data_IF_638184701785
#
_entry.id   IF_638184701785
#
_cell.length_a   1.000
_cell.length_b   1.000
_cell.length_c   1.000
_cell.angle_alpha   90.00
_cell.angle_beta   90.00
_cell.angle_gamma   90.00
#
_symmetry.space_group_name_H-M   'P 1'
#
loop_
_entity.id
_entity.type
_entity.pdbx_description
1 polymer ?
#
# COMPACT_ATOMS: atom_id res chain seq x y z
N UNK A 1 -22.01 -7.29 0.78
CA UNK A 1 -22.47 -7.60 -0.77
C UNK A 1 -21.69 -8.68 -1.39
N UNK A 2 -20.62 -9.13 -1.17
CA UNK A 2 -19.47 -9.96 -1.94
C UNK A 2 -19.31 -11.33 -0.79
N UNK A 3 -19.40 -10.89 1.00
CA UNK A 3 -19.87 -11.92 1.84
C UNK A 3 -20.49 -13.04 1.59
N UNK A 4 -21.77 -13.14 1.29
CA UNK A 4 -22.45 -13.47 1.19
C UNK A 4 -22.94 -14.67 -0.18
N UNK A 5 -21.22 -14.54 -0.93
CA UNK A 5 -21.91 -15.76 -2.07
C UNK A 5 -21.04 -16.72 -1.87
N UNK A 6 -21.38 -17.74 -1.94
CA UNK A 6 -20.14 -19.37 -2.11
C UNK A 6 -19.57 -19.50 -2.47
N UNK A 7 -18.44 -20.19 -2.99
CA UNK A 7 -17.44 -20.30 -3.86
C UNK A 7 -18.14 -21.13 -5.33
N UNK A 8 -18.96 -21.59 -5.09
CA UNK A 8 -19.97 -21.79 -6.15
C UNK A 8 -20.77 -21.61 -7.06
N UNK A 9 -21.36 -20.76 -6.06
CA UNK A 9 -21.89 -19.26 -6.78
C UNK A 9 -21.51 -18.53 -7.77
N UNK A 10 -19.91 -18.36 -7.05
CA UNK A 10 -18.63 -17.34 -7.76
C UNK A 10 -18.47 -18.18 -9.05
N UNK A 11 -18.37 -19.56 -8.81
CA UNK A 11 -17.80 -20.43 -10.36
C UNK A 11 -19.26 -20.80 -11.07
N UNK A 12 -19.88 -21.08 -10.62
CA UNK A 12 -21.28 -20.88 -11.74
C UNK A 12 -21.83 -19.40 -12.42
N UNK A 13 -21.42 -18.35 -11.63
CA UNK A 13 -21.47 -17.17 -12.45
C UNK A 13 -20.26 -16.79 -13.16
N UNK A 14 -19.25 -17.48 -13.15
CA UNK A 14 -18.11 -16.90 -14.68
C UNK A 14 -18.59 -17.98 -15.35
N UNK A 15 -19.17 -18.88 -15.38
CA UNK A 15 -19.79 -20.14 -16.25
C UNK A 15 -20.49 -19.76 -16.77
N UNK A 16 -21.43 -18.99 -16.30
CA UNK A 16 -22.61 -18.51 -16.84
C UNK A 16 -22.52 -17.32 -18.19
N UNK A 17 -22.46 -17.78 -19.56
CA UNK A 17 -22.12 -16.88 -20.72
C UNK A 17 -22.91 -15.39 -20.80
N UNK A 18 -24.04 -15.18 -19.92
CA UNK A 18 -24.91 -14.01 -19.47
C UNK A 18 -24.37 -12.84 -18.90
N UNK A 19 -24.87 -11.54 -19.61
CA UNK A 19 -24.86 -10.31 -19.24
C UNK A 19 -24.98 -10.28 -17.84
N UNK A 20 -25.02 -11.50 -16.49
CA UNK A 20 -25.24 -11.19 -15.29
C UNK A 20 -23.84 -11.03 -14.79
N UNK A 21 -22.61 -10.79 -15.17
CA UNK A 21 -21.17 -10.42 -14.81
C UNK A 21 -21.49 -9.40 -14.89
N UNK A 22 -21.53 -8.26 -15.95
CA UNK A 22 -22.30 -6.73 -15.91
C UNK A 22 -22.73 -6.35 -14.53
N UNK A 23 -23.61 -7.14 -14.39
CA UNK A 23 -24.52 -6.98 -12.99
C UNK A 23 -24.28 -7.30 -11.57
N UNK A 24 -23.10 -8.04 -11.37
CA UNK A 24 -21.73 -8.14 -10.28
C UNK A 24 -21.79 -6.35 -10.09
N UNK A 25 -21.94 -6.02 -9.12
CA UNK A 25 -21.58 -4.90 -8.57
C UNK A 25 -20.91 -4.22 -9.59
N UNK A 26 -21.36 -3.22 -10.31
CA UNK A 26 -20.30 -2.51 -10.91
C UNK A 26 -19.79 -1.53 -10.16
N UNK A 27 -18.65 -1.92 -9.38
CA UNK A 27 -17.71 -1.72 -8.62
C UNK A 27 -17.12 -0.37 -9.14
N UNK A 28 -16.98 0.99 -9.16
CA UNK A 28 -16.48 2.20 -9.58
C UNK A 28 -14.75 1.49 -9.40
N UNK A 29 -14.33 0.70 -10.70
CA UNK A 29 -13.01 0.34 -10.49
C UNK A 29 -11.80 1.32 -11.26
N UNK A 30 -12.46 2.41 -11.72
CA UNK A 30 -11.83 3.73 -12.85
C UNK A 30 -12.18 5.08 -11.86
N UNK A 31 -12.61 4.58 -10.30
CA UNK A 31 -12.26 5.93 -9.43
C UNK A 31 -10.74 6.41 -9.64
N UNK A 32 -10.59 7.84 -9.19
CA UNK A 32 -9.36 8.57 -9.19
C UNK A 32 -8.83 8.02 -7.97
N UNK A 33 -9.75 7.26 -6.75
CA UNK A 33 -8.53 7.05 -6.07
C UNK A 33 -8.05 5.47 -6.26
N UNK A 34 -8.69 4.74 -7.15
CA UNK A 34 -8.04 3.37 -7.74
C UNK A 34 -6.90 3.40 -8.96
N UNK A 35 -7.19 4.90 -9.77
CA UNK A 35 -5.61 5.02 -10.49
C UNK A 35 -4.77 5.67 -9.61
N UNK A 36 -5.03 6.55 -8.49
CA UNK A 36 -4.06 6.90 -7.69
C UNK A 36 -3.06 5.94 -7.22
N UNK A 37 -3.64 5.08 -6.84
CA UNK A 37 -3.50 3.83 -6.07
C UNK A 37 -2.22 3.27 -6.45
N UNK A 38 -2.74 2.93 -8.00
CA UNK A 38 -2.12 1.94 -8.58
C UNK A 38 -1.06 3.24 -9.57
N UNK A 39 -0.67 4.27 -9.93
CA UNK A 39 0.61 4.95 -9.91
C UNK A 39 1.11 5.22 -9.02
N UNK A 40 0.83 5.08 -7.82
CA UNK A 40 2.04 5.41 -6.73
C UNK A 40 2.59 3.51 -5.70
N UNK A 41 1.66 2.74 -6.58
CA UNK A 41 2.43 0.90 -6.77
C UNK A 41 3.05 1.18 -7.73
N UNK A 42 2.97 1.59 -8.95
CA UNK A 42 3.74 1.42 -9.60
C UNK A 42 5.29 2.55 -9.73
N UNK A 43 4.80 3.56 -9.35
CA UNK A 43 6.31 4.33 -9.03
C UNK A 43 6.97 3.97 -7.98
N UNK A 44 6.41 3.34 -7.19
CA UNK A 44 7.55 2.60 -5.79
C UNK A 44 8.15 1.34 -6.29
N UNK A 45 7.27 0.58 -7.17
CA UNK A 45 8.30 -0.85 -7.72
C UNK A 45 9.06 -0.90 -8.98
N UNK A 46 8.77 0.44 -9.46
CA UNK A 46 9.64 1.21 -10.23
C UNK A 46 11.23 1.42 -9.71
N UNK A 47 11.13 1.96 -8.15
CA UNK A 47 12.29 2.87 -8.50
C UNK A 47 13.20 1.81 -7.34
N UNK A 48 12.85 0.43 -7.32
CA UNK A 48 13.44 -0.64 -6.95
C UNK A 48 14.07 -1.48 -7.98
N UNK A 49 13.27 -1.79 -9.48
CA UNK A 49 13.60 -2.37 -10.51
C UNK A 49 14.82 -2.71 -11.05
N UNK A 50 15.65 -3.76 -10.99
CA UNK A 50 16.83 -3.84 -11.45
C UNK A 50 17.91 -3.74 -10.19
N UNK A 51 18.95 -4.44 -10.21
CA UNK A 51 19.83 -5.17 -9.50
C UNK A 51 20.37 -3.76 -8.15
N UNK A 52 20.85 -2.53 -9.27
CA UNK A 52 21.72 -1.41 -8.63
C UNK A 52 20.81 -0.54 -8.06
N UNK A 53 19.66 -0.52 -8.54
CA UNK A 53 18.57 0.49 -7.93
C UNK A 53 17.77 0.21 -6.65
N UNK A 54 17.94 -1.71 -6.77
CA UNK A 54 17.31 -2.45 -5.57
C UNK A 54 18.81 -2.27 -3.98
N UNK A 55 19.65 -2.63 -4.91
CA UNK A 55 20.92 -2.85 -3.79
C UNK A 55 20.93 -0.95 -3.13
N UNK A 56 20.96 0.41 -3.95
CA UNK A 56 21.21 1.49 -3.63
C UNK A 56 19.71 1.56 -2.24
N UNK A 57 18.50 1.03 -2.80
CA UNK A 57 17.31 1.11 -1.72
C UNK A 57 17.54 0.32 -0.54
N UNK A 58 18.08 -0.42 -0.50
CA UNK A 58 18.52 -1.78 0.60
C UNK A 58 19.40 -0.47 1.74
N UNK A 59 20.62 -0.12 1.04
CA UNK A 59 21.69 0.59 1.83
C UNK A 59 21.31 1.96 2.21
N UNK A 60 20.19 2.71 1.19
CA UNK A 60 19.46 3.95 2.17
C UNK A 60 18.68 3.22 3.00
N UNK A 61 17.71 1.78 3.23
CA UNK A 61 17.12 1.81 4.12
C UNK A 61 18.13 1.13 5.50
N UNK A 62 18.78 0.80 5.15
CA UNK A 62 19.57 0.31 6.29
C UNK A 62 20.54 1.54 7.37
N UNK A 63 20.88 2.17 6.22
CA UNK A 63 21.79 3.56 6.88
C UNK A 63 19.96 4.54 7.53
N UNK A 64 19.20 4.77 6.86
CA UNK A 64 18.19 5.79 7.79
C UNK A 64 17.93 4.74 8.93
N UNK A 65 17.67 3.36 8.90
CA UNK A 65 17.67 2.51 10.08
C UNK A 65 18.48 2.36 11.04
N UNK A 66 20.06 2.98 10.83
CA UNK A 66 21.21 2.49 11.46
C UNK A 66 21.19 4.18 12.57
N UNK A 67 20.44 5.36 12.05
CA UNK A 67 20.16 6.90 12.18
C UNK A 67 19.35 6.91 13.85
N UNK A 68 18.23 5.96 13.24
CA UNK A 68 17.00 5.74 14.25
C UNK A 68 17.53 5.13 15.51
N UNK A 69 17.38 5.95 16.77
CA UNK A 69 17.75 5.10 17.85
C UNK A 69 16.84 3.97 18.33
N UNK A 70 17.56 2.97 19.24
CA UNK A 70 16.69 2.09 19.30
C UNK A 70 15.83 2.68 20.87
N UNK A 71 14.65 2.35 20.65
CA UNK A 71 13.54 2.81 21.53
C UNK A 71 13.10 1.46 22.26
N UNK A 72 13.01 1.63 23.88
CA UNK A 72 12.45 0.53 24.51
C UNK A 72 10.74 0.85 24.78
N UNK A 73 10.51 1.89 24.26
CA UNK A 73 8.72 1.89 24.32
C UNK A 73 8.71 2.93 23.53
N UNK A 74 7.21 2.82 22.61
CA UNK A 74 6.68 3.84 21.71
C UNK A 74 6.48 5.15 22.20
N UNK A 75 6.55 5.65 23.92
CA UNK A 75 6.47 7.25 23.61
C UNK A 75 7.94 7.39 24.15
N UNK A 76 8.82 6.72 23.86
CA UNK A 76 10.14 7.04 23.63
C UNK A 76 10.40 7.57 22.39
N UNK A 77 9.66 7.36 21.31
CA UNK A 77 10.18 7.74 19.86
C UNK A 77 9.57 9.09 19.78
N UNK A 78 10.18 10.29 19.78
CA UNK A 78 9.76 11.59 19.51
C UNK A 78 9.73 11.87 18.25
N UNK A 79 8.68 12.31 17.82
CA UNK A 79 8.42 12.67 16.40
C UNK A 79 9.33 14.12 16.01
N UNK A 80 9.82 14.35 15.23
CA UNK A 80 10.60 15.77 15.02
C UNK A 80 9.59 16.69 15.37
N UNK A 81 8.17 17.01 14.49
CA UNK A 81 7.67 18.18 14.82
C UNK A 81 7.49 18.04 16.85
N UNK A 82 7.51 17.09 17.68
CA UNK A 82 7.54 17.44 18.45
C UNK A 82 8.66 17.97 19.89
N UNK A 83 10.10 17.51 18.87
CA UNK A 83 11.82 18.51 18.88
C UNK A 83 11.33 20.18 19.33
N UNK A 84 10.63 20.14 17.75
CA UNK A 84 11.00 21.89 17.78
C UNK A 84 10.18 22.43 18.96
N UNK A 85 9.03 21.76 18.74
CA UNK A 85 7.92 22.49 20.24
C UNK A 85 8.96 22.60 21.73
N UNK A 86 9.78 22.05 21.83
CA UNK A 86 10.12 21.88 23.14
C UNK A 86 11.88 22.89 23.17
N UNK A 87 12.14 22.98 21.93
CA UNK A 87 13.39 24.10 21.97
C UNK A 87 12.71 26.06 21.62
N UNK A 88 11.17 25.90 21.33
CA UNK A 88 10.88 27.14 21.63
C UNK A 88 10.06 27.61 22.67
N UNK A 89 10.75 26.61 24.45
CA UNK A 89 10.34 26.99 25.16
C UNK A 89 11.20 27.36 26.57
#
# INVERSE_FOLDING_TARGET
MLRDLSEDDIKSLINCDTTHIREIQKFPCHTQAVERCIKLVKEASNKVCGHEALDGYIRATLKSRSIIRNFSKKSDFKCVLDIEKKKAQ
#
